data_IF_710538670299
#
_entry.id   IF_710538670299
#
_cell.length_a   1.000
_cell.length_b   1.000
_cell.length_c   1.000
_cell.angle_alpha   90.00
_cell.angle_beta   90.00
_cell.angle_gamma   90.00
#
_symmetry.space_group_name_H-M   'P 1'
#
loop_
_entity.id
_entity.type
_entity.pdbx_description
1 polymer ?
#
# COMPACT_ATOMS: atom_id res chain seq x y z
N UNK A 1 -17.19 35.33 8.80
CA UNK A 1 -16.60 36.03 8.36
C UNK A 1 -15.29 35.74 8.77
N UNK A 2 -14.34 35.78 8.75
CA UNK A 2 -12.97 35.43 9.13
C UNK A 2 -12.01 36.40 8.29
N UNK A 3 -11.58 37.45 9.41
CA UNK A 3 -10.70 38.56 8.48
C UNK A 3 -9.17 38.20 8.08
N UNK A 4 -8.65 38.34 6.78
CA UNK A 4 -7.25 37.90 6.49
C UNK A 4 -6.31 38.97 6.26
N UNK A 5 -5.56 38.32 7.42
CA UNK A 5 -4.52 39.45 7.24
C UNK A 5 -2.88 39.09 6.93
N UNK A 6 -2.78 39.71 5.77
CA UNK A 6 -1.23 39.55 5.16
C UNK A 6 -0.34 40.55 5.95
N UNK A 7 0.51 39.68 6.52
CA UNK A 7 1.78 40.29 6.47
C UNK A 7 2.83 40.23 5.07
N UNK A 8 3.20 41.50 4.20
CA UNK A 8 4.58 41.51 3.76
C UNK A 8 5.56 41.92 4.34
N UNK A 9 6.63 41.51 3.72
CA UNK A 9 7.72 41.62 4.30
C UNK A 9 9.17 40.70 4.46
N UNK A 10 10.17 41.45 2.98
CA UNK A 10 10.98 40.05 2.95
C UNK A 10 11.76 40.44 1.54
N UNK A 11 12.40 41.80 2.07
CA UNK A 11 13.21 42.28 0.75
C UNK A 11 14.79 41.91 1.03
N UNK A 12 15.54 41.28 0.31
CA UNK A 12 16.93 41.47 -0.28
C UNK A 12 17.96 40.76 0.76
N UNK A 13 18.32 39.70 -0.38
CA UNK A 13 20.03 38.90 0.25
C UNK A 13 19.88 38.08 -1.12
N UNK A 14 20.18 38.64 -2.38
CA UNK A 14 20.53 38.36 -3.29
C UNK A 14 22.28 38.59 -3.14
N UNK A 15 22.83 37.41 -3.28
CA UNK A 15 24.11 36.72 -3.06
C UNK A 15 25.08 37.28 -4.22
N UNK A 16 25.55 38.14 -4.25
CA UNK A 16 26.79 38.54 -5.47
C UNK A 16 27.61 37.38 -6.07
N UNK A 17 27.47 36.25 -5.53
CA UNK A 17 28.53 35.24 -5.86
C UNK A 17 28.37 34.87 -6.96
N UNK A 18 27.24 34.51 -7.70
CA UNK A 18 26.84 33.93 -8.91
C UNK A 18 27.23 34.44 -10.44
N UNK A 19 27.59 35.72 -10.44
CA UNK A 19 27.75 35.96 -11.74
C UNK A 19 28.75 36.03 -12.25
N UNK A 20 30.44 35.82 -10.97
CA UNK A 20 31.74 35.37 -11.87
C UNK A 20 31.90 33.75 -12.33
N UNK A 21 31.25 33.04 -11.53
CA UNK A 21 31.21 31.76 -11.93
C UNK A 21 30.76 31.32 -13.42
N UNK A 22 29.67 31.71 -14.11
CA UNK A 22 28.79 31.63 -14.38
C UNK A 22 29.84 31.95 -16.14
N UNK A 23 30.22 32.99 -15.67
CA UNK A 23 31.19 33.55 -17.10
C UNK A 23 32.71 32.62 -17.70
N UNK A 24 33.42 32.41 -16.33
CA UNK A 24 34.07 31.63 -16.57
C UNK A 24 33.75 30.03 -17.29
N UNK A 25 32.94 29.50 -16.71
CA UNK A 25 32.46 28.06 -17.44
C UNK A 25 31.95 28.10 -19.03
N UNK A 26 30.87 29.56 -19.37
CA UNK A 26 30.96 29.27 -20.59
C UNK A 26 31.88 29.60 -21.99
N UNK A 27 33.24 29.99 -21.18
CA UNK A 27 34.04 30.46 -22.44
C UNK A 27 34.81 28.89 -22.50
N UNK A 28 34.73 28.17 -21.60
CA UNK A 28 35.49 26.99 -21.49
C UNK A 28 34.72 25.63 -22.74
N UNK A 29 33.20 25.99 -22.51
CA UNK A 29 32.01 25.07 -23.56
C UNK A 29 32.75 25.28 -25.12
N UNK A 30 32.96 27.01 -25.38
CA UNK A 30 32.83 27.52 -26.96
C UNK A 30 34.12 26.91 -27.29
N UNK A 31 35.12 26.96 -26.61
CA UNK A 31 36.20 26.16 -27.65
C UNK A 31 36.70 24.67 -28.31
N UNK A 32 36.16 23.74 -27.46
CA UNK A 32 36.23 22.22 -27.51
C UNK A 32 35.11 21.95 -29.16
N UNK A 33 33.86 22.43 -29.33
CA UNK A 33 32.69 22.24 -29.78
C UNK A 33 32.71 22.62 -31.32
N UNK A 34 33.49 23.07 -31.71
CA UNK A 34 34.00 23.32 -33.43
C UNK A 34 34.41 22.45 -33.86
N UNK A 35 35.21 21.19 -33.82
CA UNK A 35 35.62 20.47 -34.81
C UNK A 35 34.99 18.79 -34.72
N UNK A 36 34.48 18.70 -36.10
CA UNK A 36 33.45 17.93 -36.44
C UNK A 36 33.78 16.45 -36.05
N UNK A 37 35.44 16.32 -36.48
CA UNK A 37 36.08 15.01 -36.02
C UNK A 37 35.86 14.51 -34.45
N UNK A 38 36.00 15.66 -33.52
CA UNK A 38 36.18 15.29 -32.33
C UNK A 38 35.25 15.17 -31.26
N UNK A 39 34.06 15.43 -31.86
CA UNK A 39 32.39 15.01 -31.52
C UNK A 39 32.09 13.66 -31.57
N UNK A 40 32.61 13.10 -32.67
CA UNK A 40 32.35 11.09 -32.85
C UNK A 40 33.06 10.36 -32.28
N UNK A 41 34.49 11.00 -31.45
CA UNK A 41 35.11 10.25 -30.58
C UNK A 41 35.26 9.70 -29.40
N UNK A 42 34.41 11.34 -28.30
CA UNK A 42 34.31 11.74 -27.36
C UNK A 42 32.76 10.93 -26.89
N UNK A 43 31.84 10.83 -28.03
CA UNK A 43 30.34 10.17 -28.02
C UNK A 43 30.37 8.77 -27.37
N UNK A 44 31.03 8.29 -27.61
CA UNK A 44 31.10 6.47 -27.97
C UNK A 44 31.96 6.20 -26.26
N UNK A 45 32.71 6.55 -25.30
CA UNK A 45 33.54 5.97 -24.41
C UNK A 45 32.59 6.28 -22.94
N UNK A 46 31.43 7.85 -23.14
CA UNK A 46 31.15 8.48 -22.40
C UNK A 46 29.68 7.87 -21.99
N UNK A 47 29.33 7.00 -23.16
CA UNK A 47 28.01 6.19 -22.98
C UNK A 47 28.19 4.80 -22.19
N UNK A 48 29.08 4.33 -22.23
CA UNK A 48 29.16 3.34 -21.31
C UNK A 48 30.09 3.11 -20.29
N UNK A 49 30.55 4.51 -19.62
CA UNK A 49 30.36 4.83 -18.19
C UNK A 49 29.01 4.92 -17.64
N UNK A 50 28.22 5.56 -18.35
CA UNK A 50 26.86 5.43 -17.49
C UNK A 50 26.31 4.03 -17.56
N UNK A 51 26.41 3.82 -18.67
CA UNK A 51 25.73 1.86 -18.21
C UNK A 51 26.45 1.16 -16.75
N UNK A 52 27.18 1.43 -16.46
CA UNK A 52 28.24 0.86 -15.41
C UNK A 52 27.49 1.37 -13.67
N UNK A 53 27.19 2.57 -13.84
CA UNK A 53 27.23 3.57 -13.01
C UNK A 53 25.15 3.07 -12.30
N UNK A 54 24.87 2.46 -13.20
CA UNK A 54 23.34 1.94 -13.18
C UNK A 54 23.31 0.59 -12.45
N UNK A 55 24.07 -0.30 -13.00
CA UNK A 55 24.42 -1.87 -12.06
C UNK A 55 24.49 -1.71 -10.41
N UNK A 56 24.27 -0.33 -9.85
CA UNK A 56 24.98 -0.66 -8.45
C UNK A 56 23.69 -0.51 -7.71
N UNK A 57 22.56 -0.33 -7.76
CA UNK A 57 21.30 -0.59 -7.41
C UNK A 57 20.09 -1.42 -7.80
N UNK A 58 20.65 -3.19 -7.63
CA UNK A 58 19.87 -3.75 -7.16
C UNK A 58 19.79 -4.69 -6.23
N UNK A 59 19.34 -3.87 -4.83
CA UNK A 59 19.48 -4.85 -3.80
C UNK A 59 18.16 -5.62 -4.35
N UNK A 60 18.96 -6.73 -4.36
CA UNK A 60 17.80 -7.84 -4.59
C UNK A 60 17.63 -8.50 -2.66
N UNK A 61 17.05 -7.96 -2.26
CA UNK A 61 16.59 -8.24 -1.00
C UNK A 61 15.59 -9.41 -0.92
N UNK A 62 16.74 -10.55 -1.00
CA UNK A 62 16.35 -11.64 -0.12
C UNK A 62 16.34 -11.32 0.86
N UNK A 63 15.57 -11.13 1.64
CA UNK A 63 14.54 -11.26 2.66
C UNK A 63 13.75 -12.31 2.65
N UNK A 64 14.36 -13.36 3.29
CA UNK A 64 13.36 -14.84 3.62
C UNK A 64 11.63 -13.67 4.09
N UNK A 65 11.25 -13.59 3.43
CA UNK A 65 9.62 -12.51 3.35
C UNK A 65 9.27 -13.55 4.14
N UNK A 66 9.24 -13.18 5.27
CA UNK A 66 8.12 -13.71 6.50
C UNK A 66 6.83 -13.07 5.91
N UNK A 67 6.38 -14.23 5.53
CA UNK A 67 4.85 -13.36 4.92
C UNK A 67 4.52 -13.21 6.58
N UNK A 68 4.13 -12.09 6.83
CA UNK A 68 3.63 -11.47 8.08
C UNK A 68 1.96 -11.72 7.67
N UNK A 69 1.55 -12.64 8.06
CA UNK A 69 0.34 -12.57 8.05
C UNK A 69 -0.86 -11.71 8.77
N UNK A 70 -0.14 -11.10 9.12
CA UNK A 70 -0.62 -9.72 10.16
C UNK A 70 -1.59 -8.90 9.25
N UNK A 71 -2.57 -8.86 9.65
CA UNK A 71 -3.72 -8.32 9.28
C UNK A 71 -4.67 -8.04 10.44
N UNK A 72 -5.29 -6.61 9.99
CA UNK A 72 -6.22 -5.91 10.68
C UNK A 72 -7.69 -5.53 9.99
N UNK A 73 -8.53 -5.90 10.36
CA UNK A 73 -10.21 -5.69 9.85
C UNK A 73 -10.88 -5.38 10.38
N UNK A 74 -11.79 -4.57 9.92
CA UNK A 74 -13.08 -3.99 10.43
C UNK A 74 -13.78 -4.22 9.81
N UNK A 75 -15.54 -4.69 10.74
CA UNK A 75 -16.40 -4.35 9.43
C UNK A 75 -18.18 -3.82 9.92
N UNK A 76 -18.42 -3.25 9.03
CA UNK A 76 -19.61 -2.50 9.46
C UNK A 76 -20.82 -3.15 8.44
N UNK A 77 -21.97 -3.78 9.21
CA UNK A 77 -23.03 -4.33 8.70
C UNK A 77 -23.81 -3.61 8.26
N UNK A 78 -24.13 -3.31 7.56
CA UNK A 78 -25.77 -2.59 6.97
C UNK A 78 -26.79 -3.76 7.09
N UNK A 79 -28.12 -3.23 6.59
CA UNK A 79 -28.98 -3.99 6.31
C UNK A 79 -29.35 -5.20 5.39
N UNK A 80 -28.16 -5.00 4.09
CA UNK A 80 -28.45 -6.08 3.04
C UNK A 80 -26.65 -6.10 2.48
N UNK A 81 -25.63 -5.51 3.18
CA UNK A 81 -24.34 -5.49 2.54
C UNK A 81 -23.70 -5.63 4.03
N UNK A 82 -21.81 -6.22 4.27
CA UNK A 82 -21.26 -5.97 4.74
C UNK A 82 -20.02 -5.52 4.12
N UNK A 83 -19.74 -4.49 4.87
CA UNK A 83 -18.75 -3.39 4.32
C UNK A 83 -17.24 -4.11 5.06
N UNK A 84 -16.58 -4.17 4.56
CA UNK A 84 -15.20 -4.69 5.01
C UNK A 84 -13.99 -3.64 5.11
N UNK A 85 -13.52 -3.04 5.81
CA UNK A 85 -12.26 -1.96 5.98
C UNK A 85 -11.05 -3.01 6.37
N UNK A 86 -10.27 -2.69 5.85
CA UNK A 86 -8.87 -3.14 5.77
C UNK A 86 -8.01 -2.22 6.15
N UNK A 87 -7.20 -2.42 7.82
CA UNK A 87 -5.94 -1.42 8.05
C UNK A 87 -4.67 -1.82 7.50
N UNK A 88 -4.94 -3.22 7.83
CA UNK A 88 -3.18 -3.07 7.55
C UNK A 88 -3.18 -4.90 6.97
N UNK A 89 -2.45 -5.30 6.13
CA UNK A 89 -2.50 -6.79 5.15
C UNK A 89 -3.24 -6.95 4.66
N UNK A 90 -3.69 -5.94 3.55
CA UNK A 90 -4.28 -6.40 2.65
C UNK A 90 -4.13 -5.29 1.30
N UNK A 91 -3.99 -6.08 0.44
CA UNK A 91 -3.77 -5.11 -1.17
C UNK A 91 -5.74 -4.09 -1.34
N UNK A 92 -6.68 -4.45 -0.98
CA UNK A 92 -7.69 -3.80 -0.50
C UNK A 92 -7.85 -2.66 0.66
N UNK A 93 -8.50 -1.94 0.41
CA UNK A 93 -8.78 -0.60 1.61
C UNK A 93 -10.26 -0.81 1.95
N UNK A 94 -11.46 -1.39 1.25
CA UNK A 94 -12.50 -1.19 1.24
C UNK A 94 -13.33 -2.50 0.84
N UNK A 95 -14.13 -3.89 0.85
CA UNK A 95 -14.64 -4.57 0.30
C UNK A 95 -15.80 -4.32 0.52
N UNK A 96 -17.44 -4.60 -0.24
CA UNK A 96 -18.27 -4.57 0.17
C UNK A 96 -18.97 -5.91 -0.69
N UNK A 97 -20.18 -6.59 0.06
CA UNK A 97 -20.78 -7.84 -0.33
C UNK A 97 -21.92 -7.70 -0.18
N UNK A 98 -23.32 -7.82 -0.96
CA UNK A 98 -24.29 -8.00 -0.60
C UNK A 98 -24.71 -9.24 -0.11
N UNK A 99 -25.54 -9.74 1.28
CA UNK A 99 -25.41 -10.80 2.02
C UNK A 99 -26.91 -10.47 2.22
N UNK A 100 -27.98 -10.15 1.31
CA UNK A 100 -29.41 -10.26 1.90
C UNK A 100 -30.17 -11.44 2.54
N UNK A 101 -29.60 -12.42 2.27
CA UNK A 101 -30.06 -13.74 2.55
C UNK A 101 -29.74 -14.19 3.58
N UNK A 102 -30.77 -15.06 4.70
CA UNK A 102 -30.57 -15.94 5.48
C UNK A 102 -29.49 -17.05 5.03
N UNK A 103 -28.00 -16.65 5.66
CA UNK A 103 -27.15 -18.07 5.16
C UNK A 103 -26.03 -17.56 4.44
N UNK A 104 -26.03 -16.26 3.83
CA UNK A 104 -25.26 -16.03 3.16
C UNK A 104 -23.54 -16.12 3.50
N UNK A 105 -22.68 -16.68 2.66
CA UNK A 105 -21.21 -16.94 2.99
C UNK A 105 -20.28 -16.59 1.75
N UNK A 106 -19.72 -15.66 2.25
CA UNK A 106 -18.21 -15.58 1.15
C UNK A 106 -16.75 -15.23 1.71
N UNK A 107 -16.18 -15.87 1.19
CA UNK A 107 -14.85 -15.88 0.96
C UNK A 107 -13.71 -15.15 0.66
N UNK A 108 -12.76 -14.43 1.31
CA UNK A 108 -12.06 -13.56 1.75
C UNK A 108 -10.77 -13.69 1.67
N UNK A 109 -9.89 -13.17 1.46
CA UNK A 109 -7.80 -13.42 1.45
C UNK A 109 -7.73 -11.70 1.12
N UNK A 110 -6.11 -11.49 0.94
CA UNK A 110 -5.85 -10.85 0.99
C UNK A 110 -5.75 -9.83 -0.25
N UNK A 111 -6.63 -10.21 -1.18
CA UNK A 111 -7.03 -9.89 -2.10
C UNK A 111 -7.98 -9.46 -2.96
N UNK A 112 -8.89 -9.94 -2.07
CA UNK A 112 -10.16 -9.09 -2.55
C UNK A 112 -11.37 -10.48 -1.83
N UNK A 113 -12.56 -10.59 -2.59
CA UNK A 113 -13.47 -11.93 -2.32
C UNK A 113 -12.93 -12.72 -2.85
N UNK A 114 -13.09 -14.14 -3.19
CA UNK A 114 -13.02 -14.91 -4.13
C UNK A 114 -13.90 -16.48 -4.34
N UNK A 115 -14.44 -17.02 -4.51
CA UNK A 115 -15.54 -17.88 -5.52
C UNK A 115 -15.34 -19.25 -4.43
N UNK A 116 -14.18 -19.37 -4.68
CA UNK A 116 -13.87 -20.71 -3.90
C UNK A 116 -13.76 -20.96 -2.14
N UNK A 117 -14.87 -21.23 -1.96
CA UNK A 117 -14.33 -22.00 -0.68
C UNK A 117 -13.86 -23.30 -0.16
N UNK A 118 -13.09 -23.52 -1.39
CA UNK A 118 -12.29 -24.84 -1.43
C UNK A 118 -11.07 -24.20 -1.84
N UNK A 119 -10.47 -24.09 -0.76
CA UNK A 119 -9.25 -23.73 -0.69
C UNK A 119 -8.30 -25.49 -0.77
N UNK A 120 -8.23 -25.90 -1.75
CA UNK A 120 -7.76 -27.24 -1.65
C UNK A 120 -6.43 -27.04 -0.45
N UNK A 121 -6.11 -28.53 -0.41
CA UNK A 121 -4.73 -28.89 0.60
C UNK A 121 -3.82 -28.94 0.03
N UNK A 122 -3.09 -27.78 -1.27
CA UNK A 122 -2.21 -27.66 -1.66
C UNK A 122 -1.20 -26.57 -1.07
N UNK A 123 0.05 -26.69 -0.80
CA UNK A 123 1.29 -26.11 -0.25
C UNK A 123 1.46 -24.69 -0.65
N UNK A 124 0.63 -23.95 -1.36
CA UNK A 124 1.01 -22.64 -1.96
C UNK A 124 0.47 -21.23 -1.71
N UNK A 125 0.00 -21.95 -0.14
CA UNK A 125 -0.19 -20.59 0.70
C UNK A 125 0.66 -19.42 0.76
N UNK A 126 0.26 -18.12 -0.35
CA UNK A 126 1.18 -17.26 -0.31
C UNK A 126 0.02 -15.89 -0.04
N UNK A 127 -1.06 -16.60 0.21
CA UNK A 127 -1.97 -15.01 0.21
C UNK A 127 -2.18 -14.81 1.54
N UNK A 128 -1.31 -15.31 2.28
CA UNK A 128 -1.39 -14.32 3.43
C UNK A 128 -2.50 -14.93 4.75
N UNK A 129 -4.05 -14.25 4.74
CA UNK A 129 -4.79 -15.49 4.97
C UNK A 129 -6.19 -15.47 4.09
N UNK A 130 -6.54 -16.49 4.78
CA UNK A 130 -8.12 -17.22 4.55
C UNK A 130 -9.09 -17.11 5.41
N UNK A 131 -10.34 -16.04 4.85
CA UNK A 131 -11.22 -15.94 6.03
C UNK A 131 -12.49 -16.40 5.19
N UNK A 132 -13.38 -16.84 5.50
CA UNK A 132 -15.08 -16.89 5.50
C UNK A 132 -15.99 -16.57 6.63
N UNK A 133 -16.55 -15.45 5.84
CA UNK A 133 -17.82 -14.60 6.72
C UNK A 133 -19.25 -15.27 6.19
N UNK A 134 -20.09 -15.25 7.26
CA UNK A 134 -21.28 -16.15 7.34
C UNK A 134 -22.16 -15.38 8.09
N UNK A 135 -23.27 -14.72 7.27
CA UNK A 135 -24.14 -13.60 8.26
C UNK A 135 -25.49 -14.48 8.32
N UNK A 136 -26.36 -14.64 9.39
CA UNK A 136 -27.63 -15.63 10.02
C UNK A 136 -27.97 -14.14 10.64
N UNK A 137 -29.02 -13.61 10.01
CA UNK A 137 -29.39 -12.55 10.37
C UNK A 137 -29.55 -11.16 10.90
N UNK A 138 -28.81 -11.01 12.21
CA UNK A 138 -28.11 -9.95 12.96
C UNK A 138 -27.08 -10.55 13.33
N UNK A 139 -27.13 -12.07 12.93
CA UNK A 139 -25.45 -12.74 13.89
C UNK A 139 -24.53 -12.81 12.76
N UNK A 140 -23.11 -12.62 13.29
CA UNK A 140 -22.03 -12.27 11.81
C UNK A 140 -20.97 -13.42 12.60
N UNK A 141 -20.42 -14.09 11.46
CA UNK A 141 -19.30 -14.94 11.87
C UNK A 141 -18.26 -14.99 10.78
N UNK A 142 -17.14 -15.11 11.61
CA UNK A 142 -15.96 -15.54 10.72
C UNK A 142 -15.44 -16.94 10.94
N UNK A 143 -14.96 -17.78 9.61
CA UNK A 143 -13.81 -18.72 10.23
C UNK A 143 -12.60 -18.44 9.26
N UNK A 144 -11.80 -18.68 10.61
CA UNK A 144 -10.45 -18.47 9.63
C UNK A 144 -10.07 -20.33 9.13
N UNK A 145 -9.12 -20.14 7.52
CA UNK A 145 -9.34 -21.49 7.31
C UNK A 145 -7.51 -21.44 6.96
N UNK A 146 -6.55 -19.70 6.67
CA UNK A 146 -5.80 -19.78 6.99
C UNK A 146 -4.88 -18.29 7.13
N UNK A 147 -4.39 -18.16 8.11
CA UNK A 147 -3.41 -17.08 8.46
C UNK A 147 -4.13 -16.58 9.74
N UNK A 148 -5.04 -16.85 10.70
CA UNK A 148 -5.33 -16.78 11.71
C UNK A 148 -4.62 -18.13 13.09
N UNK A 149 -4.77 -17.12 13.72
CA UNK A 149 -4.37 -17.69 15.67
C UNK A 149 -5.77 -18.25 16.11
N UNK A 150 -7.36 -17.88 15.25
CA UNK A 150 -8.56 -18.44 15.98
C UNK A 150 -9.12 -19.16 14.70
N UNK A 151 -9.69 -20.14 15.06
CA UNK A 151 -10.68 -21.13 14.37
C UNK A 151 -11.96 -20.28 13.74
N UNK A 152 -13.06 -19.58 14.70
CA UNK A 152 -13.78 -19.18 14.83
C UNK A 152 -14.16 -18.25 15.86
N UNK A 153 -15.13 -16.64 15.16
CA UNK A 153 -14.95 -15.57 15.68
C UNK A 153 -16.70 -15.49 15.33
N UNK A 154 -17.40 -15.50 16.65
CA UNK A 154 -19.11 -15.10 16.47
C UNK A 154 -19.22 -13.63 16.92
N UNK A 155 -20.26 -12.62 16.49
CA UNK A 155 -20.92 -11.68 16.97
C UNK A 155 -22.41 -11.69 16.76
N UNK A 156 -23.01 -11.23 17.80
CA UNK A 156 -24.42 -11.72 17.95
C UNK A 156 -24.96 -10.54 18.03
N UNK A 157 -25.99 -10.61 17.50
CA UNK A 157 -26.85 -9.24 17.90
C UNK A 157 -26.51 -8.01 17.21
N UNK A 158 -25.59 -7.59 15.95
CA UNK A 158 -24.51 -7.33 15.86
C UNK A 158 -25.72 -5.94 15.33
N UNK A 159 -25.26 -4.40 15.59
CA UNK A 159 -26.11 -3.28 15.05
C UNK A 159 -26.01 -2.69 14.05
N UNK A 160 -26.24 -2.12 13.16
CA UNK A 160 -26.46 -2.16 12.14
C UNK A 160 -25.62 -0.54 12.06
N UNK A 161 -24.32 -0.45 11.22
CA UNK A 161 -23.64 0.83 11.36
C UNK A 161 -22.64 1.18 12.53
N UNK A 162 -22.80 0.19 13.13
CA UNK A 162 -21.82 -0.38 14.54
C UNK A 162 -20.42 -0.71 13.87
N UNK A 163 -19.08 -0.60 14.09
CA UNK A 163 -17.87 -0.98 13.58
C UNK A 163 -17.55 -2.05 14.95
N UNK A 164 -16.97 -3.47 13.88
CA UNK A 164 -16.33 -4.32 14.69
C UNK A 164 -15.22 -4.70 14.32
N UNK A 165 -14.25 -4.76 15.56
CA UNK A 165 -12.64 -5.24 14.96
C UNK A 165 -12.37 -6.74 14.97
N UNK A 166 -11.28 -6.87 14.53
CA UNK A 166 -10.85 -8.38 14.45
C UNK A 166 -9.49 -7.96 13.66
N UNK A 167 -8.53 -8.84 14.21
CA UNK A 167 -6.92 -9.19 13.69
C UNK A 167 -6.86 -10.75 13.34
N UNK A 168 -5.71 -11.08 12.92
CA UNK A 168 -4.96 -12.63 13.20
C UNK A 168 -5.25 -12.94 14.32
N UNK A 169 -5.16 -12.78 16.17
CA UNK A 169 -5.14 -12.96 16.34
C UNK A 169 -6.29 -12.95 17.52
N UNK A 170 -7.86 -12.42 17.38
CA UNK A 170 -9.24 -12.33 17.28
C UNK A 170 -10.18 -11.17 17.57
N UNK A 171 -10.65 -10.92 18.56
CA UNK A 171 -11.57 -9.76 18.50
C UNK A 171 -10.69 -8.87 19.12
N UNK A 172 -10.67 -7.41 18.66
CA UNK A 172 -10.34 -6.14 19.65
C UNK A 172 -10.96 -5.08 19.73
N UNK A 173 -10.34 -4.69 20.95
CA UNK A 173 -11.55 -3.35 21.42
C UNK A 173 -11.75 -1.93 20.63
N UNK A 174 -10.51 -1.90 19.40
CA UNK A 174 -10.10 -0.64 18.95
C UNK A 174 -9.01 -0.84 18.01
N UNK A 175 -8.89 -0.22 16.92
CA UNK A 175 -7.33 -0.46 16.61
C UNK A 175 -6.65 0.56 17.20
N UNK A 176 -5.32 0.11 18.05
CA UNK A 176 -4.29 1.27 18.76
C UNK A 176 -4.20 2.23 17.51
N UNK A 177 -4.40 3.39 17.66
CA UNK A 177 -4.16 4.77 16.83
C UNK A 177 -2.36 4.81 17.20
N UNK A 178 -1.79 4.30 16.43
CA UNK A 178 -0.15 4.64 16.41
C UNK A 178 0.33 6.23 16.33
#
# INVERSE_FOLDING_TARGET
>A
MISMHMLAGGKGFISNLDVVTYKTINQFNRGFMNNPKLRTLISIPAFFIFIILISGFVQGSDTNQHVDNEFQLSFNPTNDQINLICQTGCAWKTLSFECSDENCTQAINRYGTTVSQEHGSGEDSNDGFFITTTRNNTDISFRCVIGCNWDHLEYQSVENGVTHYFDNNGKIDSPETE
#
